data_IF_674994590799
#
_entry.id   IF_674994590799
#
_cell.length_a   1.000
_cell.length_b   1.000
_cell.length_c   1.000
_cell.angle_alpha   90.00
_cell.angle_beta   90.00
_cell.angle_gamma   90.00
#
_symmetry.space_group_name_H-M   'P 1'
#
loop_
_entity.id
_entity.type
_entity.pdbx_description
1 polymer ?
#
# COMPACT_ATOMS: atom_id res chain seq x y z
N UNK A 1 -60.36 -28.23 71.68
CA UNK A 1 -59.69 -28.92 70.57
C UNK A 1 -58.45 -27.55 69.91
N UNK A 2 -57.22 -27.34 70.36
CA UNK A 2 -56.18 -26.32 69.64
C UNK A 2 -55.48 -27.03 68.42
N UNK A 3 -55.71 -26.44 67.23
CA UNK A 3 -54.86 -26.38 65.89
C UNK A 3 -53.70 -25.21 66.19
N UNK A 4 -52.45 -26.29 66.66
CA UNK A 4 -50.94 -25.28 66.34
C UNK A 4 -50.86 -25.51 64.87
N UNK A 5 -51.04 -23.75 64.10
CA UNK A 5 -50.45 -23.93 62.88
C UNK A 5 -48.81 -23.47 62.94
N UNK A 6 -48.20 -24.63 62.14
CA UNK A 6 -46.53 -24.74 62.20
C UNK A 6 -46.57 -24.19 60.53
N UNK A 7 -45.90 -22.69 60.99
CA UNK A 7 -45.22 -21.92 59.95
C UNK A 7 -43.94 -22.43 59.68
N UNK A 8 -43.69 -22.86 58.26
CA UNK A 8 -42.57 -23.12 57.35
C UNK A 8 -41.84 -22.20 56.83
N UNK A 9 -40.25 -22.02 57.37
CA UNK A 9 -39.79 -20.85 56.73
C UNK A 9 -39.46 -20.99 55.10
N UNK A 10 -39.81 -20.84 54.15
CA UNK A 10 -39.31 -20.52 53.17
C UNK A 10 -37.75 -19.99 52.74
N UNK A 11 -36.44 -20.72 52.85
CA UNK A 11 -35.60 -20.24 52.23
C UNK A 11 -35.14 -19.67 50.91
N UNK A 12 -35.48 -18.72 50.55
CA UNK A 12 -35.06 -17.77 48.95
C UNK A 12 -33.25 -18.29 48.92
N UNK A 13 -33.12 -19.03 47.94
CA UNK A 13 -31.80 -19.13 47.49
C UNK A 13 -31.41 -17.99 46.41
N UNK A 14 -30.34 -17.17 46.95
CA UNK A 14 -30.21 -16.39 45.74
C UNK A 14 -28.72 -17.24 45.09
N UNK A 15 -29.42 -17.58 43.83
CA UNK A 15 -27.71 -17.84 43.13
C UNK A 15 -27.53 -16.27 42.49
N UNK A 16 -26.33 -16.01 43.19
CA UNK A 16 -25.09 -14.96 42.25
C UNK A 16 -24.63 -15.56 41.41
N UNK A 17 -25.24 -15.35 40.04
CA UNK A 17 -24.53 -15.52 39.00
C UNK A 17 -23.59 -14.61 38.50
N UNK A 18 -22.49 -15.08 38.40
CA UNK A 18 -20.90 -13.90 38.37
C UNK A 18 -21.15 -14.29 36.85
N UNK A 19 -22.05 -13.25 36.18
CA UNK A 19 -21.24 -13.22 35.09
C UNK A 19 -19.97 -12.56 34.65
N UNK A 20 -19.29 -13.63 34.10
CA UNK A 20 -17.48 -12.50 33.68
C UNK A 20 -17.86 -11.97 32.65
N UNK A 21 -17.98 -10.84 32.73
CA UNK A 21 -17.84 -9.89 31.51
C UNK A 21 -16.55 -10.75 30.26
N UNK A 22 -17.14 -10.67 29.37
CA UNK A 22 -16.61 -11.48 28.02
C UNK A 22 -14.76 -10.11 27.88
N UNK A 23 -13.88 -10.24 27.89
CA UNK A 23 -12.44 -8.99 27.61
C UNK A 23 -13.29 -8.27 26.75
N UNK A 24 -12.24 -6.71 26.58
CA UNK A 24 -13.40 -6.38 25.41
C UNK A 24 -12.25 -6.97 23.92
N UNK A 25 -13.20 -6.56 22.85
CA UNK A 25 -12.63 -6.95 21.53
C UNK A 25 -11.52 -6.07 21.88
N UNK A 26 -10.26 -6.63 21.10
CA UNK A 26 -9.23 -5.84 20.66
C UNK A 26 -9.51 -5.07 19.16
N UNK A 27 -9.49 -3.85 19.28
CA UNK A 27 -10.12 -2.50 18.17
C UNK A 27 -8.72 -2.85 17.33
N UNK A 28 -8.09 -4.23 16.87
CA UNK A 28 -7.43 -4.25 16.21
C UNK A 28 -7.55 -4.01 14.24
N UNK A 29 -7.26 -2.80 14.06
CA UNK A 29 -7.48 -2.91 12.91
C UNK A 29 -7.24 -3.23 11.71
N UNK A 30 -7.36 -4.31 10.61
CA UNK A 30 -7.02 -4.79 9.66
C UNK A 30 -6.38 -4.19 8.19
N UNK A 31 -5.86 -3.92 7.04
CA UNK A 31 -4.83 -3.47 6.34
C UNK A 31 -4.51 -4.48 5.34
N UNK A 32 -5.07 -3.97 3.80
CA UNK A 32 -4.40 -4.81 2.82
C UNK A 32 -2.91 -4.17 2.84
N UNK A 33 -2.28 -5.46 2.69
CA UNK A 33 -0.75 -5.07 2.46
C UNK A 33 -0.13 -5.42 0.99
N UNK A 34 0.60 -4.93 0.34
CA UNK A 34 1.53 -5.70 -1.02
C UNK A 34 2.37 -6.15 -0.69
N UNK A 35 1.76 -7.62 -1.04
CA UNK A 35 2.84 -9.30 -0.91
C UNK A 35 3.95 -9.12 -1.93
N UNK A 36 5.42 -10.13 -1.62
CA UNK A 36 6.07 -10.20 -2.31
C UNK A 36 5.50 -10.79 -4.08
N UNK A 37 4.33 -11.78 -3.81
CA UNK A 37 4.37 -12.43 -5.08
C UNK A 37 3.22 -11.07 -6.36
N UNK A 38 2.31 -10.46 -5.41
CA UNK A 38 2.03 -9.27 -6.19
C UNK A 38 3.10 -8.44 -6.61
N UNK A 39 3.96 -7.90 -5.95
CA UNK A 39 5.26 -7.28 -6.48
C UNK A 39 6.10 -7.76 -7.90
N UNK A 40 6.08 -8.93 -7.48
CA UNK A 40 6.52 -10.34 -8.69
C UNK A 40 5.91 -10.07 -10.07
N UNK A 41 4.67 -9.84 -10.05
CA UNK A 41 3.71 -9.24 -10.72
C UNK A 41 3.59 -8.20 -11.48
N UNK A 42 3.48 -7.13 -10.89
CA UNK A 42 3.68 -5.38 -11.24
C UNK A 42 5.27 -5.70 -11.98
N UNK A 43 6.44 -6.40 -11.25
CA UNK A 43 7.52 -6.16 -12.12
C UNK A 43 7.39 -6.88 -13.61
N UNK A 44 6.84 -8.12 -13.44
CA UNK A 44 7.15 -8.88 -15.08
C UNK A 44 6.29 -7.59 -15.90
N UNK A 45 5.43 -7.22 -15.37
CA UNK A 45 4.23 -6.38 -16.35
C UNK A 45 5.18 -5.29 -16.65
N UNK A 46 6.14 -4.47 -15.73
CA UNK A 46 7.02 -3.16 -16.21
C UNK A 46 7.54 -3.77 -17.02
N UNK A 47 8.46 -4.77 -17.13
CA UNK A 47 9.09 -5.68 -17.57
C UNK A 47 8.96 -5.71 -19.43
N UNK A 48 7.69 -6.23 -19.54
CA UNK A 48 7.31 -6.15 -20.91
C UNK A 48 6.87 -4.67 -21.14
N UNK A 49 6.37 -4.19 -20.36
CA UNK A 49 6.24 -3.11 -21.30
C UNK A 49 7.36 -2.21 -21.82
N UNK A 50 8.58 -2.13 -21.02
CA UNK A 50 9.73 -1.96 -21.25
C UNK A 50 10.54 -2.30 -22.06
N UNK A 51 10.53 -3.71 -22.17
CA UNK A 51 11.23 -4.15 -23.21
C UNK A 51 10.40 -3.78 -24.85
N UNK A 52 8.93 -4.21 -24.64
CA UNK A 52 8.52 -3.87 -26.27
C UNK A 52 8.68 -2.26 -26.68
N UNK A 53 8.82 -1.59 -26.11
CA UNK A 53 9.36 -0.16 -26.41
C UNK A 53 10.34 0.32 -26.04
N UNK A 54 11.43 -0.94 -25.94
CA UNK A 54 13.04 -0.44 -26.34
C UNK A 54 13.51 0.34 -25.11
N UNK A 55 12.68 0.32 -23.69
CA UNK A 55 13.42 1.01 -22.57
C UNK A 55 13.68 0.64 -21.80
N UNK A 56 14.64 -0.40 -21.77
CA UNK A 56 15.58 -0.81 -20.53
C UNK A 56 15.90 0.24 -19.34
N UNK A 57 15.00 -0.01 -18.22
CA UNK A 57 15.23 0.68 -16.59
C UNK A 57 15.04 -0.25 -15.62
N UNK A 58 15.40 0.50 -14.21
CA UNK A 58 15.43 0.22 -13.27
C UNK A 58 13.84 0.56 -12.91
N UNK A 59 13.62 -0.61 -12.00
CA UNK A 59 12.03 -0.35 -11.49
C UNK A 59 12.43 -0.96 -9.72
N UNK A 60 11.32 -0.14 -9.08
CA UNK A 60 11.24 -0.32 -7.81
C UNK A 60 9.56 -0.68 -7.30
N UNK A 61 9.10 -1.14 -6.42
CA UNK A 61 7.87 -1.45 -5.69
C UNK A 61 8.40 -1.60 -4.27
N UNK A 62 7.50 -0.42 -3.70
CA UNK A 62 7.44 -0.23 -2.36
C UNK A 62 5.89 -0.31 -1.24
N UNK A 63 6.34 -0.72 -0.35
CA UNK A 63 5.02 -0.76 0.72
C UNK A 63 4.17 0.58 0.60
N UNK A 64 3.26 0.67 1.27
CA UNK A 64 2.32 1.99 1.44
C UNK A 64 3.52 2.32 2.99
N UNK A 65 4.14 2.34 3.39
CA UNK A 65 5.38 3.03 4.21
C UNK A 65 6.23 3.80 2.95
N UNK A 66 6.33 3.06 1.98
CA UNK A 66 7.75 3.51 0.82
C UNK A 66 8.57 2.85 1.27
N UNK A 67 8.59 1.86 1.87
CA UNK A 67 9.69 0.94 1.95
C UNK A 67 9.66 -0.23 1.23
N UNK A 68 11.10 -0.83 0.33
CA UNK A 68 11.15 -1.50 -0.88
C UNK A 68 10.96 -2.50 -0.52
N UNK A 69 10.19 -3.38 -1.28
CA UNK A 69 9.76 -4.42 -1.45
C UNK A 69 10.51 -5.58 -2.62
N UNK A 70 10.71 -5.05 -3.44
CA UNK A 70 11.39 -5.26 -5.02
C UNK A 70 11.64 -4.37 -5.64
N UNK A 71 13.35 -4.65 -5.89
CA UNK A 71 14.12 -3.49 -6.46
C UNK A 71 14.85 -4.19 -7.98
N UNK A 72 14.73 -4.23 -8.90
CA UNK A 72 15.09 -4.73 -10.58
C UNK A 72 15.92 -3.74 -11.42
N UNK A 73 17.05 -3.62 -11.60
CA UNK A 73 17.47 -3.27 -12.73
C UNK A 73 17.55 -4.14 -14.19
N UNK A 74 17.02 -3.71 -15.66
CA UNK A 74 17.20 -4.33 -16.58
C UNK A 74 18.58 -3.90 -17.13
N UNK A 75 18.99 -4.86 -17.60
CA UNK A 75 20.40 -5.01 -18.78
C UNK A 75 20.19 -3.98 -19.87
N UNK A 76 21.04 -2.99 -19.54
CA UNK A 76 21.12 -1.70 -20.69
C UNK A 76 20.24 -0.61 -20.19
N UNK A 77 20.02 -0.81 -19.11
CA UNK A 77 19.65 1.09 -18.13
C UNK A 77 20.49 1.35 -18.36
N UNK A 78 19.80 2.99 -18.69
CA UNK A 78 20.45 4.32 -19.37
C UNK A 78 21.39 5.12 -17.76
N UNK A 79 20.53 4.81 -17.48
CA UNK A 79 20.74 6.01 -15.75
C UNK A 79 21.40 5.10 -14.93
N UNK A 80 23.03 5.70 -14.53
CA UNK A 80 23.07 5.17 -13.31
C UNK A 80 22.97 4.66 -12.20
N UNK A 81 21.90 6.57 -11.80
CA UNK A 81 21.17 6.20 -10.49
C UNK A 81 19.81 5.73 -10.74
N UNK A 82 19.67 4.92 -11.44
CA UNK A 82 18.10 3.99 -11.84
C UNK A 82 17.64 3.54 -10.67
N UNK A 83 18.05 3.03 -9.67
CA UNK A 83 17.73 2.79 -8.51
C UNK A 83 17.16 3.31 -7.59
N UNK A 84 18.19 4.78 -7.32
CA UNK A 84 18.06 5.37 -6.18
C UNK A 84 16.31 5.84 -6.84
N UNK A 85 16.51 6.72 -8.19
CA UNK A 85 15.40 7.74 -8.62
C UNK A 85 14.19 6.31 -8.80
N UNK A 86 14.35 5.70 -9.24
CA UNK A 86 13.16 4.17 -8.70
C UNK A 86 12.55 4.36 -7.64
N UNK A 87 12.99 4.31 -6.74
CA UNK A 87 12.73 4.39 -5.33
C UNK A 87 12.39 5.11 -4.94
N UNK A 88 13.09 6.07 -5.28
CA UNK A 88 12.65 7.46 -4.73
C UNK A 88 10.94 8.14 -5.22
N UNK A 89 11.25 8.08 -6.55
CA UNK A 89 9.93 8.24 -6.75
C UNK A 89 8.59 7.47 -6.36
N UNK A 90 8.69 6.04 -6.04
CA UNK A 90 7.85 4.98 -5.83
C UNK A 90 7.45 5.60 -4.35
N UNK A 91 8.84 5.74 -3.31
CA UNK A 91 8.52 6.02 -2.19
C UNK A 91 7.93 7.25 -2.09
N UNK A 92 7.71 8.56 -2.92
CA UNK A 92 6.82 9.59 -2.77
C UNK A 92 5.33 9.32 -3.71
N UNK A 93 5.42 8.47 -4.49
CA UNK A 93 4.01 7.95 -5.21
C UNK A 93 3.09 7.37 -3.49
N UNK A 94 4.05 6.26 -2.98
CA UNK A 94 2.93 5.88 -1.63
C UNK A 94 3.17 6.79 -0.38
N UNK A 95 3.95 7.74 -0.14
CA UNK A 95 3.89 8.51 1.05
C UNK A 95 2.75 9.75 0.79
N UNK A 96 2.15 10.15 -0.68
CA UNK A 96 1.71 11.57 -1.25
C UNK A 96 0.28 10.51 -1.64
N UNK A 97 0.17 9.26 -1.78
CA UNK A 97 -0.70 8.29 -2.28
C UNK A 97 -1.23 9.43 -3.68
N UNK A 98 -0.58 9.80 -4.42
CA UNK A 98 -1.25 9.95 -5.86
C UNK A 98 0.42 9.72 -7.11
N UNK A 99 0.05 9.82 -8.46
CA UNK A 99 1.27 9.43 -9.18
C UNK A 99 2.07 10.88 -8.45
N UNK A 100 3.97 10.59 -8.56
CA UNK A 100 4.63 11.33 -8.45
C UNK A 100 4.94 12.30 -9.62
N UNK A 101 4.43 12.31 -10.47
CA UNK A 101 4.14 13.43 -11.44
C UNK A 101 3.34 14.36 -11.35
N UNK A 102 2.36 14.25 -10.78
CA UNK A 102 1.34 15.33 -10.15
C UNK A 102 2.00 16.37 -9.41
N UNK A 103 3.01 16.03 -8.59
CA UNK A 103 3.97 16.77 -7.70
C UNK A 103 4.97 17.76 -8.02
N UNK A 104 5.41 16.88 -9.39
CA UNK A 104 6.44 17.49 -10.19
C UNK A 104 5.31 18.34 -11.22
N UNK A 105 4.79 18.46 -11.15
CA UNK A 105 3.49 19.68 -12.32
C UNK A 105 3.51 20.38 -11.33
N UNK A 106 2.86 19.69 -9.92
CA UNK A 106 2.74 21.32 -8.50
C UNK A 106 3.87 22.29 -8.27
N UNK A 107 5.22 21.74 -8.43
CA UNK A 107 6.14 22.48 -8.14
C UNK A 107 6.62 23.16 -9.54
N UNK A 108 6.50 22.43 -10.75
CA UNK A 108 6.20 23.23 -12.24
C UNK A 108 5.22 24.27 -12.30
N UNK A 109 4.28 24.16 -11.71
CA UNK A 109 3.63 25.20 -12.09
C UNK A 109 3.85 26.18 -9.98
N UNK A 110 4.33 26.26 -9.82
CA UNK A 110 4.49 27.48 -8.26
C UNK A 110 4.94 27.00 -7.39
N UNK A 111 4.73 25.56 -7.18
CA UNK A 111 4.81 24.91 -5.42
C UNK A 111 6.24 24.68 -5.14
N UNK A 112 6.82 25.21 -5.12
CA UNK A 112 8.34 25.16 -5.11
C UNK A 112 8.45 24.89 -3.70
N UNK A 113 7.74 25.41 -2.81
CA UNK A 113 7.97 25.12 -0.96
C UNK A 113 7.95 23.23 -1.40
N UNK A 114 7.26 22.64 -2.10
CA UNK A 114 7.27 21.15 -1.95
C UNK A 114 8.92 20.78 -1.82
N UNK A 115 9.45 21.31 -2.47
CA UNK A 115 11.13 20.53 -2.64
C UNK A 115 11.53 20.40 -0.53
N UNK A 116 10.90 21.22 -0.19
CA UNK A 116 11.39 21.19 1.34
C UNK A 116 11.07 19.78 1.87
N UNK A 117 10.27 18.97 1.31
CA UNK A 117 9.67 18.08 1.75
C UNK A 117 11.00 16.36 1.96
N UNK A 118 11.84 17.13 0.99
CA UNK A 118 12.72 15.70 1.09
C UNK A 118 12.52 14.65 0.10
N UNK A 119 11.84 14.46 -0.27
CA UNK A 119 11.49 13.12 -1.13
C UNK A 119 11.59 13.62 -2.67
N UNK A 120 11.68 12.75 -3.70
CA UNK A 120 11.99 12.52 -4.96
C UNK A 120 10.50 13.21 -5.73
N UNK A 121 10.23 14.32 -6.43
CA UNK A 121 9.16 14.81 -7.01
C UNK A 121 9.37 14.23 -8.34
N UNK A 122 9.66 13.69 -8.86
CA UNK A 122 10.00 13.10 -10.11
C UNK A 122 8.57 12.43 -11.06
N UNK A 123 8.13 12.95 -12.22
CA UNK A 123 7.58 12.05 -13.27
C UNK A 123 8.08 10.28 -12.94
N UNK A 124 7.22 9.48 -12.86
CA UNK A 124 7.42 7.76 -13.42
C UNK A 124 7.55 6.90 -12.34
N UNK A 125 6.14 7.54 -11.34
CA UNK A 125 5.93 6.92 -10.29
C UNK A 125 4.20 6.41 -9.92
N UNK A 126 3.65 5.40 -9.91
CA UNK A 126 1.91 5.44 -9.79
C UNK A 126 1.83 4.74 -8.49
N UNK A 127 0.64 4.52 -7.87
CA UNK A 127 0.39 4.12 -6.42
C UNK A 127 0.30 2.99 -6.89
N UNK A 128 -0.45 2.24 -6.59
CA UNK A 128 -1.06 0.95 -6.13
C UNK A 128 -2.10 0.68 -5.39
N UNK A 129 -3.69 1.04 -5.83
CA UNK A 129 -4.60 1.09 -5.35
C UNK A 129 -5.42 -0.47 -5.40
N UNK A 130 -5.69 -0.74 -3.93
CA UNK A 130 -6.74 -1.88 -3.97
C UNK A 130 -7.84 -1.08 -3.05
N UNK A 131 -9.27 -1.46 -3.15
CA UNK A 131 -10.30 -1.22 -2.80
C UNK A 131 -10.25 0.36 -2.32
N UNK A 132 -9.55 1.18 -3.09
CA UNK A 132 -9.49 2.88 -2.78
C UNK A 132 -8.48 3.34 -2.07
N UNK A 133 -7.63 2.09 -1.35
CA UNK A 133 -6.48 2.38 -0.78
C UNK A 133 -5.36 1.91 -0.97
N UNK A 134 -4.21 3.13 -1.07
CA UNK A 134 -2.90 2.52 -1.69
C UNK A 134 -2.40 1.82 -0.49
N UNK A 135 -2.22 0.65 -1.03
CA UNK A 135 -1.14 -0.10 -0.44
C UNK A 135 0.26 0.04 -1.11
N UNK A 136 0.70 0.30 -1.64
CA UNK A 136 2.27 0.46 -2.26
C UNK A 136 2.28 1.62 -2.96
N UNK A 137 3.11 1.52 -3.55
CA UNK A 137 3.94 2.01 -5.13
C UNK A 137 4.52 1.43 -6.41
N UNK A 138 4.87 1.68 -7.54
CA UNK A 138 5.35 0.98 -8.53
C UNK A 138 6.95 2.62 -9.10
N UNK A 139 7.73 2.22 -8.57
CA UNK A 139 8.43 3.63 -9.29
C UNK A 139 9.34 3.39 -10.98
N UNK A 140 9.93 3.95 -11.80
CA UNK A 140 10.42 3.11 -12.72
C UNK A 140 11.43 4.72 -12.95
N UNK A 141 12.96 4.26 -13.87
CA UNK A 141 13.94 5.01 -14.25
C UNK A 141 14.43 4.31 -15.73
N UNK A 142 13.85 5.32 -16.68
CA UNK A 142 14.30 4.73 -17.99
C UNK A 142 14.67 6.09 -18.67
N UNK A 143 14.95 6.04 -19.31
CA UNK A 143 15.87 7.57 -20.68
C UNK A 143 14.56 8.82 -20.21
N UNK A 144 13.34 8.68 -20.55
CA UNK A 144 12.38 9.79 -20.35
C UNK A 144 11.38 9.43 -19.04
N UNK A 145 11.08 11.14 -18.75
CA UNK A 145 10.15 11.23 -17.41
C UNK A 145 8.75 10.41 -18.31
N UNK A 146 8.52 10.54 -19.46
CA UNK A 146 7.39 10.14 -20.67
C UNK A 146 6.94 8.34 -20.15
N UNK A 147 8.59 7.87 -20.96
CA UNK A 147 8.80 6.37 -21.09
C UNK A 147 8.33 5.91 -19.79
N UNK A 148 8.72 6.67 -18.33
CA UNK A 148 8.77 5.87 -16.94
C UNK A 148 7.47 5.90 -16.49
N UNK A 149 6.35 7.10 -16.60
CA UNK A 149 5.37 7.03 -16.41
C UNK A 149 4.48 6.25 -17.05
N UNK A 150 4.68 5.93 -18.25
CA UNK A 150 4.24 4.80 -19.38
C UNK A 150 4.18 3.18 -18.74
N UNK A 151 5.46 3.00 -18.61
CA UNK A 151 5.89 1.73 -17.95
C UNK A 151 5.07 1.92 -16.72
N UNK A 152 5.19 2.51 -16.02
CA UNK A 152 4.33 2.33 -14.31
C UNK A 152 2.99 2.51 -14.51
N UNK A 153 2.48 3.10 -15.37
CA UNK A 153 0.63 3.22 -16.04
C UNK A 153 0.68 1.50 -16.42
N UNK A 154 1.04 0.95 -17.16
CA UNK A 154 0.85 0.06 -17.30
C UNK A 154 1.11 -1.64 -16.76
N UNK A 155 1.98 -0.89 -15.51
CA UNK A 155 2.21 -2.03 -14.90
C UNK A 155 1.54 -2.25 -13.68
N UNK A 156 0.54 -0.97 -13.02
CA UNK A 156 -0.88 -0.65 -12.16
C UNK A 156 -1.76 -1.38 -12.68
N UNK A 157 -1.98 -0.91 -14.42
CA UNK A 157 -2.91 -1.25 -15.17
C UNK A 157 -3.31 -3.25 -15.38
N UNK A 158 -1.69 -3.83 -15.01
CA UNK A 158 -1.76 -5.07 -15.58
C UNK A 158 -2.45 -5.79 -14.08
N UNK A 159 -2.85 -5.28 -12.61
CA UNK A 159 -2.79 -5.48 -11.96
C UNK A 159 -4.26 -6.23 -12.03
N UNK A 160 -5.34 -7.17 -12.07
CA UNK A 160 -6.37 -7.66 -11.91
C UNK A 160 -6.47 -7.75 -10.46
N UNK A 161 -7.55 -7.44 -10.09
CA UNK A 161 -8.85 -7.51 -8.59
C UNK A 161 -8.47 -8.87 -8.48
N UNK A 162 -7.69 -9.89 -7.63
CA UNK A 162 -7.85 -10.71 -7.13
C UNK A 162 -9.42 -10.76 -6.30
N UNK A 163 -10.45 -11.64 -6.86
CA UNK A 163 -11.39 -12.20 -6.05
C UNK A 163 -10.93 -12.92 -5.74
N UNK A 164 -10.77 -13.16 -4.48
CA UNK A 164 -10.71 -14.41 -3.60
C UNK A 164 -11.60 -14.86 -3.12
N UNK A 165 -11.94 -16.41 -3.50
CA UNK A 165 -13.10 -17.32 -3.01
C UNK A 165 -13.97 -17.05 -2.06
#
# INVERSE_FOLDING_TARGET
MRVKSVLLPLAFSFVVTNALAAPPESNIAHKAILDLGTAQQLLMAAQRTAEAGHWPCAIAIVDDGGWPILTARMDGAPVVAGIELAEGKARTSALFKRPSGDLENAINGGRQAAITAGLLMMKGAQPIVVEGRVIGAIGISADTPAHDDEIALAAVAALRPQVQP
#
